data_IF_794674790353
#
_entry.id   IF_794674790353
#
_cell.length_a   1.000
_cell.length_b   1.000
_cell.length_c   1.000
_cell.angle_alpha   90.00
_cell.angle_beta   90.00
_cell.angle_gamma   90.00
#
_symmetry.space_group_name_H-M   'P 1'
#
loop_
_entity.id
_entity.type
_entity.pdbx_description
1 polymer ?
#
# COMPACT_ATOMS: atom_id res chain seq x y z
N UNK A 1 18.63 9.84 2.72
CA UNK A 1 17.47 9.36 2.06
C UNK A 1 16.01 10.09 2.63
N UNK A 2 15.28 11.14 1.47
CA UNK A 2 14.54 11.78 1.81
C UNK A 2 13.00 10.82 1.53
N UNK A 3 12.21 11.15 2.51
CA UNK A 3 10.72 10.91 2.71
C UNK A 3 10.29 10.86 1.33
N UNK A 4 9.81 9.96 0.72
CA UNK A 4 8.99 9.88 -0.45
C UNK A 4 7.51 10.18 -0.33
N UNK A 5 6.76 11.13 -0.62
CA UNK A 5 5.40 11.29 -0.08
C UNK A 5 4.56 11.31 -1.38
N UNK A 6 4.08 10.13 -1.08
CA UNK A 6 2.76 9.56 -2.66
C UNK A 6 1.49 10.85 -2.59
N UNK A 7 1.09 11.30 -3.37
CA UNK A 7 -0.55 11.94 -3.66
C UNK A 7 -1.18 10.71 -2.98
N UNK A 8 -2.39 10.81 -2.57
CA UNK A 8 -3.03 9.77 -2.48
C UNK A 8 -4.87 10.00 -2.42
N UNK A 9 -5.18 11.54 -2.18
CA UNK A 9 -6.80 11.89 -2.40
C UNK A 9 -6.15 13.43 -2.53
N UNK A 10 -7.19 14.05 -2.54
CA UNK A 10 -7.88 15.61 -2.04
C UNK A 10 -8.14 16.13 -0.70
N UNK A 11 -7.76 16.82 -0.16
CA UNK A 11 -8.46 17.44 1.72
C UNK A 11 -10.17 16.99 1.17
N UNK A 12 -10.44 18.14 0.38
CA UNK A 12 -12.41 18.17 -0.20
C UNK A 12 -12.86 16.92 -0.30
N UNK A 13 -12.60 15.54 -0.33
CA UNK A 13 -12.98 14.26 -0.23
C UNK A 13 -13.04 13.71 1.07
N UNK A 14 -12.53 14.53 1.70
CA UNK A 14 -12.72 13.67 3.49
C UNK A 14 -13.12 15.25 4.16
N UNK A 15 -14.13 15.40 4.14
CA UNK A 15 -14.41 16.63 5.29
C UNK A 15 -14.04 16.11 6.66
N UNK A 16 -14.04 17.16 7.22
CA UNK A 16 -13.95 16.88 9.12
C UNK A 16 -14.74 15.59 9.96
N UNK A 17 -14.03 15.25 10.47
CA UNK A 17 -15.17 13.95 11.27
C UNK A 17 -15.64 12.58 10.00
N UNK A 18 -15.10 12.66 8.98
CA UNK A 18 -14.73 11.38 8.03
C UNK A 18 -14.05 11.02 7.74
N UNK A 19 -14.00 9.41 7.27
CA UNK A 19 -12.84 8.35 6.73
C UNK A 19 -12.72 8.68 5.14
N UNK A 20 -11.56 7.92 5.05
CA UNK A 20 -12.04 7.17 3.29
C UNK A 20 -10.58 6.23 3.41
N UNK A 21 -11.00 5.20 2.26
CA UNK A 21 -9.79 4.26 2.18
C UNK A 21 -9.70 4.63 0.59
N UNK A 22 -7.88 4.76 0.77
CA UNK A 22 -7.81 4.89 -0.66
C UNK A 22 -6.58 3.65 -0.62
N UNK A 23 -6.58 3.62 -2.18
CA UNK A 23 -5.49 2.17 -2.53
C UNK A 23 -4.21 2.84 -3.02
N UNK A 24 -2.78 2.38 -2.51
CA UNK A 24 -1.26 2.69 -3.20
C UNK A 24 -0.80 1.93 -2.56
N UNK A 25 -0.47 1.23 -3.97
CA UNK A 25 0.53 0.27 -4.02
C UNK A 25 -0.10 -1.47 -3.71
N UNK A 26 -1.48 -1.53 -3.42
CA UNK A 26 -2.01 -2.74 -3.32
C UNK A 26 -2.65 -2.96 -1.89
N UNK A 27 -1.51 -1.63 -1.21
CA UNK A 27 -2.05 -1.53 -0.08
C UNK A 27 -3.35 -1.02 0.28
N UNK A 28 -4.16 -1.34 1.06
CA UNK A 28 -5.25 -0.46 1.37
C UNK A 28 -5.14 0.60 3.01
N UNK A 29 -5.44 1.89 2.79
CA UNK A 29 -4.82 3.07 3.26
C UNK A 29 -6.11 4.23 3.81
N UNK A 30 -6.78 3.65 4.91
CA UNK A 30 -7.88 4.43 6.24
C UNK A 30 -7.10 5.21 6.40
N UNK A 31 -7.98 6.84 5.45
CA UNK A 31 -7.26 8.22 6.15
C UNK A 31 -8.69 9.05 7.08
N UNK A 32 -8.34 9.67 7.97
CA UNK A 32 -9.44 10.19 9.14
C UNK A 32 -8.64 11.84 9.07
N UNK A 33 -9.85 12.30 8.99
CA UNK A 33 -9.66 13.87 9.21
C UNK A 33 -10.19 14.22 10.07
N UNK A 34 -9.50 14.53 11.50
CA UNK A 34 -9.98 14.88 13.00
C UNK A 34 -10.24 16.27 12.63
N UNK A 35 -10.80 16.99 12.84
CA UNK A 35 -11.02 18.66 13.01
C UNK A 35 -10.25 19.29 12.31
N UNK A 36 -10.18 18.93 10.61
CA UNK A 36 -9.01 19.30 9.56
C UNK A 36 -7.68 18.69 9.31
N UNK A 37 -6.96 18.24 10.72
CA UNK A 37 -5.94 17.83 10.48
C UNK A 37 -5.92 15.67 10.14
N UNK A 38 -5.43 15.64 9.10
CA UNK A 38 -5.67 14.40 8.47
C UNK A 38 -4.48 13.53 9.10
N UNK A 39 -4.88 12.16 9.42
CA UNK A 39 -3.92 11.18 9.38
C UNK A 39 -4.14 9.68 9.13
N UNK A 40 -3.36 8.93 8.37
CA UNK A 40 -3.30 7.71 7.74
C UNK A 40 -2.55 6.22 8.79
N UNK A 41 -3.54 5.69 8.67
CA UNK A 41 -3.52 3.74 8.53
C UNK A 41 -3.89 3.03 8.21
N UNK A 42 -3.28 1.65 8.32
CA UNK A 42 -3.68 0.60 7.87
C UNK A 42 -5.00 0.38 7.77
N UNK A 43 -5.63 0.21 6.96
CA UNK A 43 -6.86 -0.47 6.75
C UNK A 43 -7.13 -1.45 7.64
N UNK A 44 -6.34 -2.46 7.27
CA UNK A 44 -6.35 -3.70 8.28
C UNK A 44 -6.55 -3.46 9.53
N UNK A 45 -7.93 -3.46 10.41
CA UNK A 45 -7.65 -3.94 12.04
C UNK A 45 -6.94 -4.98 12.44
N UNK A 46 -5.56 -4.53 13.17
CA UNK A 46 -5.07 -5.64 13.76
C UNK A 46 -5.68 -7.19 14.62
N UNK A 47 -7.28 -6.84 14.89
CA UNK A 47 -7.47 -7.95 15.62
C UNK A 47 -7.74 -8.71 14.56
N UNK A 48 -8.64 -8.93 13.68
CA UNK A 48 -8.81 -10.05 12.92
C UNK A 48 -8.91 -9.25 11.39
N UNK A 49 -8.15 -8.41 11.38
CA UNK A 49 -8.64 -7.68 9.86
C UNK A 49 -9.83 -7.00 8.95
N UNK A 50 -10.73 -6.64 9.99
CA UNK A 50 -12.02 -5.48 9.75
C UNK A 50 -11.25 -4.24 9.31
N UNK A 51 -12.25 -3.68 8.05
CA UNK A 51 -11.85 -2.61 7.39
C UNK A 51 -12.11 -0.93 8.68
N UNK A 52 -11.04 -0.43 8.79
CA UNK A 52 -10.93 0.71 9.96
C UNK A 52 -11.14 1.69 9.50
N UNK A 53 -11.13 1.99 8.33
CA UNK A 53 -12.20 3.08 7.52
C UNK A 53 -13.52 3.41 7.14
N UNK A 54 -13.73 1.67 7.56
CA UNK A 54 -15.68 1.96 6.97
C UNK A 54 -15.84 1.98 8.76
N UNK A 55 -15.58 2.08 9.45
CA UNK A 55 -15.83 2.52 10.70
C UNK A 55 -15.95 3.63 11.44
N UNK A 56 -16.78 3.73 12.75
CA UNK A 56 -17.54 4.99 13.15
C UNK A 56 -16.32 5.87 13.72
N UNK A 57 -15.87 7.08 13.06
CA UNK A 57 -15.21 7.29 13.71
C UNK A 57 -15.40 9.20 14.93
N UNK A 58 -15.21 8.26 16.02
CA UNK A 58 -15.54 9.46 17.32
C UNK A 58 -14.33 10.21 17.66
N UNK A 59 -14.29 11.28 17.44
CA UNK A 59 -13.13 12.41 17.57
C UNK A 59 -12.14 12.21 16.83
N UNK A 60 -10.75 11.28 17.86
CA UNK A 60 -9.91 10.89 17.32
C UNK A 60 -9.73 9.15 17.53
N UNK A 61 -10.72 8.48 17.95
CA UNK A 61 -11.06 7.05 18.06
C UNK A 61 -11.47 6.39 16.61
N UNK A 62 -11.10 5.71 16.30
CA UNK A 62 -12.10 4.90 15.07
C UNK A 62 -12.42 3.78 15.89
N UNK A 63 -13.39 2.70 15.60
CA UNK A 63 -14.21 1.83 16.05
C UNK A 63 -14.35 1.04 14.49
N UNK A 64 -13.76 -0.01 14.84
CA UNK A 64 -14.19 -1.11 13.80
C UNK A 64 -15.41 -1.86 13.99
N UNK A 65 -16.02 -1.89 12.49
CA UNK A 65 -17.09 -2.19 12.33
C UNK A 65 -17.26 -3.80 12.82
N UNK A 66 -16.21 -4.76 12.70
CA UNK A 66 -16.24 -6.23 12.52
C UNK A 66 -16.83 -6.52 14.08
N UNK A 67 -15.89 -5.79 15.23
CA UNK A 67 -15.87 -6.27 16.24
C UNK A 67 -15.86 -4.96 17.11
N UNK A 68 -15.94 -3.92 16.99
CA UNK A 68 -16.01 -2.65 17.93
C UNK A 68 -14.26 -2.60 18.48
N UNK A 69 -13.44 -2.86 17.97
CA UNK A 69 -12.23 -2.93 18.62
C UNK A 69 -11.71 -0.96 18.15
N UNK A 70 -11.60 -0.05 18.78
CA UNK A 70 -11.33 0.99 19.26
C UNK A 70 -9.96 1.52 19.02
N UNK A 71 -9.57 2.40 18.13
CA UNK A 71 -7.86 2.84 18.07
C UNK A 71 -8.19 4.41 17.62
N UNK A 72 -6.96 4.61 19.07
CA UNK A 72 -6.62 6.64 18.53
C UNK A 72 -5.94 6.21 17.06
N UNK A 73 -6.49 7.43 16.19
CA UNK A 73 -5.95 7.17 14.53
C UNK A 73 -4.81 8.33 14.63
N UNK A 74 -4.21 8.52 15.51
CA UNK A 74 -3.02 9.22 15.33
C UNK A 74 -1.59 8.60 15.61
N UNK A 75 -1.87 7.70 16.63
CA UNK A 75 -1.12 7.07 17.34
C UNK A 75 -0.99 5.10 17.00
N UNK A 76 -2.53 4.94 16.38
CA UNK A 76 -2.88 3.58 16.15
C UNK A 76 -3.15 2.70 17.87
N UNK A 77 -3.00 3.21 18.78
CA UNK A 77 -3.12 2.69 20.09
C UNK A 77 -4.39 2.11 20.02
N UNK A 78 -4.48 1.04 20.30
CA UNK A 78 -5.88 0.00 20.73
C UNK A 78 -5.89 0.63 22.32
N UNK A 79 -7.59 0.43 22.20
CA UNK A 79 -7.95 0.85 23.50
C UNK A 79 -8.49 -0.20 24.49
N UNK A 80 -8.68 -1.41 24.35
CA UNK A 80 -8.97 -3.07 24.35
C UNK A 80 -7.83 -3.73 24.57
N UNK A 81 -6.68 -3.52 23.79
CA UNK A 81 -5.18 -3.96 24.70
C UNK A 81 -4.25 -2.69 24.36
N UNK A 82 -3.40 -2.13 25.42
CA UNK A 82 -2.18 -1.52 25.10
C UNK A 82 -0.75 -2.13 24.46
N UNK A 83 -0.93 -3.43 24.34
CA UNK A 83 0.29 -4.09 23.64
C UNK A 83 -0.09 -4.47 22.05
N UNK A 84 -1.26 -3.82 21.30
CA UNK A 84 -1.82 -3.71 20.23
C UNK A 84 -1.85 -2.66 19.58
N UNK A 85 -1.28 -2.40 18.50
CA UNK A 85 -1.27 -1.08 17.56
C UNK A 85 -1.21 -1.35 16.00
N UNK A 86 -2.24 -0.43 15.49
CA UNK A 86 -2.24 -0.37 13.88
C UNK A 86 -1.37 0.53 12.99
N UNK A 87 -1.38 0.03 12.65
CA UNK A 87 0.04 0.65 11.58
C UNK A 87 -0.38 1.99 11.14
N UNK A 88 0.33 3.57 11.46
CA UNK A 88 0.36 4.13 11.18
C UNK A 88 1.18 4.85 9.91
N UNK A 89 1.06 6.02 9.10
CA UNK A 89 1.74 6.66 8.08
C UNK A 89 1.64 7.97 8.14
N UNK A 90 2.90 8.53 7.85
CA UNK A 90 3.16 9.62 8.21
C UNK A 90 2.62 10.60 6.66
N UNK A 91 1.39 12.01 7.22
CA UNK A 91 0.52 12.22 6.61
C UNK A 91 1.24 13.84 6.06
N UNK A 92 0.91 14.62 5.11
CA UNK A 92 1.20 15.55 4.29
C UNK A 92 0.65 16.24 3.72
N UNK A 93 -0.41 17.55 4.14
CA UNK A 93 -1.44 18.05 3.14
C UNK A 93 -0.40 19.37 2.75
N UNK A 94 -0.70 19.37 1.36
CA UNK A 94 0.08 20.63 0.57
C UNK A 94 -0.71 21.29 -0.62
N UNK A 95 -1.06 22.33 -0.55
CA UNK A 95 -2.18 23.13 -1.13
C UNK A 95 -3.72 22.06 -1.46
N UNK A 96 -3.70 21.42 -0.70
CA UNK A 96 -5.24 20.61 -0.83
C UNK A 96 -5.16 18.92 -1.00
N UNK A 97 -4.06 18.69 -1.37
CA UNK A 97 -3.56 17.43 -1.97
C UNK A 97 -2.95 16.50 -0.56
N UNK A 98 -3.72 15.27 -0.40
CA UNK A 98 -3.16 14.57 1.20
C UNK A 98 -2.16 13.75 0.45
N UNK A 99 -0.82 13.67 1.16
CA UNK A 99 0.21 12.49 0.74
C UNK A 99 0.52 12.13 2.09
N UNK A 100 0.58 10.68 1.46
CA UNK A 100 1.59 9.81 2.81
C UNK A 100 2.44 9.27 2.18
N UNK A 101 3.59 9.39 3.24
CA UNK A 101 4.70 8.61 3.23
C UNK A 101 5.19 7.18 2.98
N UNK A 102 5.20 7.07 1.66
CA UNK A 102 6.39 5.88 0.78
C UNK A 102 6.77 4.99 1.09
N UNK A 103 8.03 5.60 2.17
CA UNK A 103 8.72 4.37 2.57
C UNK A 103 8.22 2.96 3.81
N UNK A 104 7.42 3.58 4.26
CA UNK A 104 6.58 2.82 4.54
C UNK A 104 5.19 2.37 4.13
N UNK A 105 4.84 2.29 2.92
CA UNK A 105 4.07 1.84 2.04
C UNK A 105 4.96 0.75 0.81
N UNK A 106 6.01 1.38 -0.05
CA UNK A 106 6.77 0.87 -0.83
C UNK A 106 8.27 0.14 0.16
N UNK A 107 8.28 0.20 1.53
CA UNK A 107 8.85 -0.97 2.66
C UNK A 107 8.17 -2.30 1.44
N UNK A 108 8.57 -2.22 0.48
CA UNK A 108 8.58 -3.99 -0.10
C UNK A 108 9.34 -4.65 0.97
N UNK A 109 8.83 -5.85 1.76
CA UNK A 109 9.86 -6.28 2.41
C UNK A 109 10.52 -6.82 1.86
N UNK A 110 12.45 -7.43 1.82
CA UNK A 110 12.84 -7.92 1.03
C UNK A 110 12.14 -9.42 1.25
N UNK A 111 11.39 -9.27 2.02
CA UNK A 111 10.33 -10.65 1.90
C UNK A 111 9.58 -10.64 0.94
N UNK A 112 8.78 -9.53 0.70
CA UNK A 112 8.08 -9.91 -0.70
C UNK A 112 8.63 -10.69 -2.04
N UNK A 113 10.00 -9.67 -2.42
CA UNK A 113 10.97 -9.86 -3.41
C UNK A 113 11.56 -11.64 -3.30
N UNK A 114 11.51 -11.89 -2.59
CA UNK A 114 12.14 -13.59 -1.86
C UNK A 114 10.77 -14.46 -2.25
N UNK A 115 9.98 -13.97 -1.65
CA UNK A 115 8.44 -14.80 -1.61
C UNK A 115 8.39 -15.28 -3.05
N UNK A 116 7.63 -13.88 -3.91
CA UNK A 116 7.55 -13.69 -5.06
C UNK A 116 8.54 -14.76 -6.29
N UNK A 117 9.94 -14.75 -5.83
CA UNK A 117 10.98 -15.37 -6.54
C UNK A 117 10.96 -17.07 -6.01
N UNK A 118 10.85 -17.40 -5.11
CA UNK A 118 10.12 -18.88 -4.23
C UNK A 118 8.83 -19.28 -5.10
N UNK A 119 7.63 -18.52 -5.27
CA UNK A 119 6.51 -18.83 -5.73
C UNK A 119 6.93 -19.38 -6.79
N UNK A 120 7.71 -18.18 -7.95
CA UNK A 120 8.00 -18.46 -8.98
C UNK A 120 9.10 -19.78 -9.65
N UNK A 121 10.23 -20.07 -8.59
CA UNK A 121 10.54 -21.37 -8.95
C UNK A 121 9.88 -22.88 -8.27
N UNK A 122 7.88 -22.41 -8.08
CA UNK A 122 7.49 -23.67 -7.81
C UNK A 122 7.21 -24.06 -6.37
N UNK A 123 7.98 -23.57 -5.23
CA UNK A 123 7.89 -23.68 -3.99
C UNK A 123 6.73 -23.32 -2.91
N UNK A 124 5.62 -24.47 -2.37
CA UNK A 124 4.89 -24.39 -1.63
C UNK A 124 4.78 -23.03 -0.55
N UNK A 125 3.53 -22.49 -0.96
CA UNK A 125 3.12 -21.02 0.25
C UNK A 125 3.52 -21.59 1.78
N UNK A 126 3.20 -23.05 2.35
CA UNK A 126 3.79 -23.05 3.79
C UNK A 126 5.07 -23.32 4.11
N UNK A 127 6.00 -23.81 3.04
CA UNK A 127 7.10 -23.50 3.25
C UNK A 127 7.98 -22.15 3.39
N UNK A 128 7.38 -21.16 2.56
CA UNK A 128 8.28 -20.19 1.91
C UNK A 128 7.71 -19.50 3.59
N UNK A 129 6.16 -19.76 3.64
CA UNK A 129 5.70 -18.64 4.93
C UNK A 129 6.66 -18.98 5.95
N UNK A 130 7.25 -20.35 6.15
CA UNK A 130 7.40 -20.52 7.50
C UNK A 130 9.11 -19.80 7.55
N UNK A 131 10.18 -19.63 6.32
CA UNK A 131 11.06 -19.41 6.61
C UNK A 131 10.76 -17.30 6.01
N UNK A 132 10.12 -17.03 5.91
CA UNK A 132 9.60 -15.42 6.02
C UNK A 132 9.03 -14.70 7.12
N UNK A 133 8.62 -16.09 7.98
CA UNK A 133 7.10 -15.46 9.00
C UNK A 133 6.02 -15.07 8.41
N UNK A 134 5.48 -15.24 7.35
CA UNK A 134 4.22 -15.29 6.90
C UNK A 134 3.28 -16.74 6.80
N UNK A 135 1.92 -16.45 6.77
CA UNK A 135 0.96 -17.53 6.68
C UNK A 135 1.15 -17.39 5.14
N UNK A 136 0.32 -19.31 4.87
CA UNK A 136 0.44 -19.12 3.70
C UNK A 136 -0.46 -18.68 2.93
N UNK A 137 -1.69 -17.98 3.31
CA UNK A 137 -2.28 -17.16 3.00
C UNK A 137 -1.70 -16.00 2.55
N UNK A 138 -0.71 -15.44 3.32
CA UNK A 138 0.05 -14.24 3.24
C UNK A 138 1.06 -14.41 1.90
N UNK A 139 1.56 -15.52 1.86
CA UNK A 139 2.16 -15.81 0.58
C UNK A 139 1.09 -15.69 -0.83
N UNK A 140 0.18 -16.41 -0.56
CA UNK A 140 -0.75 -16.61 -1.82
C UNK A 140 -1.29 -15.51 -2.51
N UNK A 141 -1.33 -14.51 -1.03
CA UNK A 141 -1.65 -12.82 -1.27
C UNK A 141 -1.12 -12.12 -2.01
N UNK A 142 0.41 -12.09 -1.71
CA UNK A 142 1.52 -11.76 -2.16
C UNK A 142 1.79 -11.87 -3.47
N UNK A 143 2.00 -13.03 -3.50
CA UNK A 143 1.80 -13.95 -5.20
C UNK A 143 1.08 -13.33 -5.69
N UNK A 144 -0.53 -13.39 -5.15
CA UNK A 144 -1.54 -12.87 -6.28
C UNK A 144 -1.56 -10.78 -6.15
N UNK A 145 -1.04 -10.49 -5.51
CA UNK A 145 -1.35 -9.15 -5.29
C UNK A 145 -0.26 -8.60 -6.61
N UNK A 146 1.11 -9.33 -7.01
CA UNK A 146 1.58 -9.02 -7.91
C UNK A 146 1.02 -9.44 -9.38
N UNK A 147 -0.06 -9.97 -9.58
CA UNK A 147 -1.34 -10.36 -10.64
C UNK A 147 -1.32 -9.14 -10.92
N UNK A 148 -1.85 -8.07 -10.03
CA UNK A 148 -2.71 -7.14 -10.43
C UNK A 148 -2.24 -5.32 -10.01
N UNK A 149 -1.18 -5.72 -8.99
CA UNK A 149 -0.63 -3.95 -8.36
C UNK A 149 0.48 -3.96 -8.70
N UNK A 150 1.92 -4.94 -8.74
CA UNK A 150 3.26 -4.47 -9.11
C UNK A 150 3.53 -4.48 -10.86
N UNK A 151 2.29 -4.43 -11.94
CA UNK A 151 2.46 -3.96 -13.06
C UNK A 151 3.15 -2.74 -13.40
N UNK A 152 3.24 -1.67 -12.32
CA UNK A 152 3.63 -0.45 -12.72
C UNK A 152 4.84 -0.02 -12.27
N UNK A 153 5.02 -0.36 -11.02
CA UNK A 153 6.38 -0.27 -9.95
C UNK A 153 7.48 -1.49 -11.07
N UNK A 154 7.24 -2.57 -11.32
CA UNK A 154 8.27 -3.25 -11.95
C UNK A 154 8.65 -2.59 -13.22
N UNK A 155 7.55 -2.03 -14.34
CA UNK A 155 7.38 -1.59 -15.33
C UNK A 155 8.40 -0.34 -15.00
N UNK A 156 8.69 0.78 -14.32
CA UNK A 156 9.32 1.39 -14.01
C UNK A 156 11.20 1.31 -14.48
N UNK A 157 11.88 0.37 -13.89
CA UNK A 157 12.87 -0.34 -13.45
C UNK A 157 13.00 -0.92 -14.58
N UNK A 158 12.26 -1.58 -15.49
CA UNK A 158 12.65 -2.48 -16.93
C UNK A 158 12.78 -1.50 -18.39
N UNK A 159 11.85 -0.16 -17.33
CA UNK A 159 11.81 0.78 -18.80
C UNK A 159 12.82 1.77 -19.28
N UNK A 160 13.65 1.56 -17.73
CA UNK A 160 14.55 2.44 -17.97
C UNK A 160 15.86 1.96 -18.55
N UNK A 161 15.79 1.01 -18.34
CA UNK A 161 17.63 -0.09 -18.52
C UNK A 161 16.69 -0.17 -20.36
N UNK A 162 16.61 -0.80 -20.91
CA UNK A 162 16.15 -1.36 -22.46
C UNK A 162 15.50 -0.60 -23.57
N UNK A 163 14.74 0.28 -23.31
CA UNK A 163 14.59 1.54 -24.03
C UNK A 163 13.62 0.38 -25.49
N UNK A 164 13.06 -0.55 -25.00
CA UNK A 164 12.04 -1.38 -25.72
C UNK A 164 11.15 -2.67 -25.14
N UNK A 165 9.99 -2.66 -24.90
CA UNK A 165 8.96 -3.81 -24.10
C UNK A 165 8.96 -4.50 -25.63
N UNK A 166 9.42 -5.67 -25.34
CA UNK A 166 8.94 -7.24 -26.10
C UNK A 166 9.46 -8.14 -24.56
N UNK A 167 8.95 -8.83 -24.50
CA UNK A 167 8.80 -10.37 -23.83
C UNK A 167 7.40 -10.47 -22.84
N UNK A 168 8.18 -11.70 -22.14
CA UNK A 168 7.05 -11.82 -21.84
C UNK A 168 7.32 -12.00 -19.73
N UNK A 169 6.15 -11.80 -18.60
CA UNK A 169 6.08 -11.74 -17.41
C UNK A 169 7.64 -13.05 -16.75
N UNK A 170 7.77 -12.92 -15.62
CA UNK A 170 8.76 -13.81 -15.38
C UNK A 170 8.07 -15.04 -15.07
N UNK A 171 6.62 -15.10 -15.63
CA UNK A 171 6.01 -16.39 -15.43
C UNK A 171 5.74 -16.97 -16.99
N UNK A 172 6.37 -16.08 -17.92
CA UNK A 172 6.33 -16.57 -19.20
C UNK A 172 4.83 -15.95 -20.25
N UNK A 173 4.26 -15.34 -19.45
CA UNK A 173 3.45 -14.22 -19.98
C UNK A 173 3.55 -13.09 -20.73
N UNK A 174 2.67 -13.39 -22.24
CA UNK A 174 3.07 -12.45 -23.26
C UNK A 174 2.69 -10.83 -22.95
N UNK A 175 3.19 -9.93 -23.12
CA UNK A 175 2.99 -8.36 -22.86
C UNK A 175 1.29 -8.23 -23.95
N UNK A 176 0.97 -8.69 -24.60
CA UNK A 176 0.52 -8.63 -25.61
C UNK A 176 -0.64 -7.67 -25.60
N UNK A 177 -1.21 -6.64 -26.04
CA UNK A 177 -2.53 -5.59 -25.93
C UNK A 177 -2.49 -4.46 -25.25
N UNK A 178 -1.35 -4.62 -24.29
CA UNK A 178 -0.68 -2.91 -23.41
C UNK A 178 -0.63 -2.29 -24.33
N UNK A 179 -1.66 -0.85 -24.56
CA UNK A 179 -1.40 0.58 -25.08
C UNK A 179 0.61 0.97 -24.93
N UNK A 180 1.66 1.44 -25.78
CA UNK A 180 2.89 1.89 -24.69
C UNK A 180 2.12 3.14 -23.89
N UNK A 181 2.91 3.44 -23.02
CA UNK A 181 2.67 4.41 -22.09
C UNK A 181 2.93 5.80 -23.26
N UNK A 182 2.03 6.45 -22.76
CA UNK A 182 2.24 7.98 -23.72
C UNK A 182 2.84 9.00 -23.41
N UNK A 183 2.95 9.92 -23.65
CA UNK A 183 4.03 10.81 -23.32
C UNK A 183 3.89 11.42 -22.25
N UNK A 184 2.91 11.68 -21.94
CA UNK A 184 2.79 12.27 -19.72
C UNK A 184 3.27 11.49 -19.08
N UNK A 185 2.91 9.90 -19.35
CA UNK A 185 3.24 8.97 -18.38
C UNK A 185 4.66 8.66 -18.61
N UNK A 186 5.50 9.02 -19.99
CA UNK A 186 6.93 8.62 -20.06
C UNK A 186 7.89 9.98 -19.42
N UNK A 187 6.80 11.18 -19.49
CA UNK A 187 7.61 12.13 -18.26
C UNK A 187 7.56 12.18 -16.99
N UNK A 188 6.53 11.28 -16.82
CA UNK A 188 6.06 11.64 -15.20
C UNK A 188 7.38 9.62 -14.35
N UNK A 189 7.65 9.16 -15.28
CA UNK A 189 8.52 7.40 -14.98
C UNK A 189 9.81 8.36 -15.11
N UNK A 190 10.25 9.06 -16.18
CA UNK A 190 11.33 10.19 -16.34
C UNK A 190 11.91 10.78 -15.32
N UNK A 191 10.89 11.55 -14.73
CA UNK A 191 11.17 12.20 -13.53
C UNK A 191 11.19 11.46 -12.23
N UNK A 192 10.52 10.25 -12.28
CA UNK A 192 10.86 9.70 -11.21
C UNK A 192 12.10 9.28 -11.40
N UNK A 193 12.97 8.97 -12.47
CA UNK A 193 14.18 8.07 -12.59
C UNK A 193 15.35 8.85 -12.22
N UNK A 194 14.95 10.15 -12.43
CA UNK A 194 16.03 11.21 -11.68
C UNK A 194 15.80 11.55 -10.44
N UNK A 195 15.16 11.29 -9.99
CA UNK A 195 15.19 11.14 -8.47
C UNK A 195 15.66 10.25 -7.89
N UNK A 196 16.10 9.15 -8.19
CA UNK A 196 16.78 8.02 -7.69
C UNK A 196 18.37 8.56 -7.93
#
# INVERSE_FOLDING_TARGET
>A
MALEFIPVAELAEIPPGRSRVVRVSGAAIALFNVDGVVYAMDNRCPHEGGPLGDGELEGATIECPSHQWRFDVRTGACAHDPSVRAKTYDVRVDHGMIFVEASRLLAAPRRHREVLRRVAAGEAPDAIGRDVGLSPQEVERTAEAARVGERLLYFGDLYLRKGRVGGTDLRGVPYRGMKPPDAEMLAALDALARLM
#
